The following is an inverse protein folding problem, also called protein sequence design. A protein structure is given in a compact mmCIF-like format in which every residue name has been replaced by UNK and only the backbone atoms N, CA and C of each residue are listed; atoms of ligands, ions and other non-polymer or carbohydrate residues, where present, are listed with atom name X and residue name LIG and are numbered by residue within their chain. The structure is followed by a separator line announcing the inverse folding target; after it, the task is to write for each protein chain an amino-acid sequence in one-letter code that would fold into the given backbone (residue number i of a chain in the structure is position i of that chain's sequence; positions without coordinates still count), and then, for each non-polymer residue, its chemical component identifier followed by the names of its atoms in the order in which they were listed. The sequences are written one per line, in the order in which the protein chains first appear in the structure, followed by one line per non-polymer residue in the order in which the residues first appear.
data_IF_489806387442
#
_entry.id   IF_489806387442
#
_cell.length_a   1.000
_cell.length_b   1.000
_cell.length_c   1.000
_cell.angle_alpha   90.00
_cell.angle_beta   90.00
_cell.angle_gamma   90.00
#
_symmetry.space_group_name_H-M   'P 1'
#
loop_
_entity.id
_entity.type
_entity.pdbx_description
1 polymer ?
#
# COMPACT_ATOMS: atom_id res chain seq x y z
N UNK A 1 2.25 -21.04 -21.02
CA UNK A 1 2.58 -20.14 -19.72
C UNK A 1 2.75 -21.61 -19.09
N UNK A 2 3.67 -21.88 -18.56
CA UNK A 2 4.21 -23.49 -17.51
C UNK A 2 3.78 -23.30 -16.34
N UNK A 3 2.70 -23.90 -15.98
CA UNK A 3 2.14 -24.34 -14.57
C UNK A 3 2.91 -25.31 -13.42
N UNK A 4 4.18 -25.82 -13.79
CA UNK A 4 5.13 -26.27 -13.29
C UNK A 4 5.75 -26.07 -11.90
N UNK A 5 5.77 -24.38 -11.50
CA UNK A 5 6.28 -23.93 -10.20
C UNK A 5 5.15 -24.43 -9.07
N UNK A 6 5.65 -25.26 -8.20
CA UNK A 6 4.97 -25.13 -6.99
C UNK A 6 3.94 -23.64 -6.26
N UNK A 7 2.93 -23.27 -6.43
CA UNK A 7 2.54 -22.13 -6.04
C UNK A 7 2.95 -22.68 -4.32
N UNK A 8 3.75 -21.20 -3.54
CA UNK A 8 4.40 -20.96 -2.29
C UNK A 8 2.93 -21.64 -1.35
N UNK A 9 2.37 -22.53 0.00
CA UNK A 9 1.17 -22.53 -0.09
C UNK A 9 1.05 -21.56 1.01
N UNK A 10 2.10 -20.43 1.45
CA UNK A 10 1.62 -19.19 2.22
C UNK A 10 1.29 -18.22 0.83
N UNK A 11 1.24 -18.05 0.00
CA UNK A 11 1.40 -17.13 -1.14
C UNK A 11 0.34 -16.25 -0.58
N UNK A 12 -1.01 -16.46 -0.44
CA UNK A 12 -2.12 -15.73 -0.07
C UNK A 12 -1.66 -14.88 1.22
N UNK A 13 -1.17 -15.40 2.03
CA UNK A 13 -0.65 -14.21 3.34
C UNK A 13 0.49 -13.54 2.93
N UNK A 14 1.37 -14.16 2.12
CA UNK A 14 2.66 -13.49 1.84
C UNK A 14 2.82 -12.53 0.93
N UNK A 15 1.79 -12.78 -0.05
CA UNK A 15 1.60 -11.43 -0.93
C UNK A 15 1.50 -10.31 -0.37
N UNK A 16 0.28 -9.82 0.56
CA UNK A 16 0.38 -8.69 1.07
C UNK A 16 0.91 -8.03 2.09
N UNK A 17 2.04 -8.97 2.82
CA UNK A 17 3.00 -8.47 3.55
C UNK A 17 4.20 -7.95 2.23
N UNK A 18 4.50 -8.77 1.40
CA UNK A 18 5.85 -8.22 0.21
C UNK A 18 4.72 -6.81 -0.61
N UNK A 19 3.49 -7.07 -0.75
CA UNK A 19 2.84 -6.07 -1.25
C UNK A 19 3.18 -4.18 -0.19
N UNK A 20 2.99 -4.61 0.50
CA UNK A 20 3.39 -3.73 1.96
C UNK A 20 4.58 -2.94 1.91
N UNK A 21 5.67 -4.19 1.76
CA UNK A 21 7.16 -3.41 2.23
C UNK A 21 7.37 -3.13 0.78
N UNK A 22 7.41 -3.61 -0.98
CA UNK A 22 6.92 -3.18 -1.60
C UNK A 22 7.23 -1.43 -1.70
N UNK A 23 5.25 -1.36 -2.08
CA UNK A 23 4.95 -0.31 -1.80
C UNK A 23 5.67 0.60 -0.89
N UNK A 24 6.16 0.41 0.77
CA UNK A 24 6.69 1.30 1.37
C UNK A 24 8.23 1.92 1.12
N UNK A 25 8.52 0.28 0.63
CA UNK A 25 10.44 0.97 0.07
C UNK A 25 10.10 2.18 -1.32
N UNK A 26 9.04 1.78 -1.96
CA UNK A 26 8.73 2.65 -3.31
C UNK A 26 8.71 3.94 -2.70
N UNK A 27 7.99 4.34 -1.61
CA UNK A 27 7.49 5.76 -1.34
C UNK A 27 8.72 6.13 0.13
N UNK A 28 9.54 5.49 0.25
CA UNK A 28 10.60 5.85 1.12
C UNK A 28 11.94 6.51 0.01
N UNK A 29 11.90 6.26 -0.94
CA UNK A 29 12.90 6.52 -2.23
C UNK A 29 12.41 7.35 -2.75
N UNK A 30 11.24 7.14 -3.13
CA UNK A 30 10.60 8.32 -3.98
C UNK A 30 9.78 9.55 -3.42
N UNK A 31 10.73 10.39 -2.88
CA UNK A 31 9.95 11.63 -2.58
C UNK A 31 9.11 12.27 -2.52
N UNK A 32 9.02 12.34 -4.28
CA UNK A 32 7.40 12.65 -5.08
C UNK A 32 6.45 12.49 -4.53
N UNK A 33 6.17 10.87 -4.95
CA UNK A 33 5.18 10.31 -4.49
C UNK A 33 4.91 10.19 -3.51
N UNK A 34 5.54 10.20 -2.43
CA UNK A 34 5.12 10.53 -0.80
C UNK A 34 4.54 11.55 -0.59
N UNK A 35 4.88 12.36 -1.27
CA UNK A 35 4.33 13.68 -0.70
C UNK A 35 2.82 13.59 -1.14
N UNK A 36 2.62 12.69 -2.69
CA UNK A 36 1.26 12.74 -2.97
C UNK A 36 0.37 11.81 -2.26
N UNK A 37 0.65 10.96 -1.53
CA UNK A 37 0.36 10.05 -0.67
C UNK A 37 -0.17 10.91 0.60
N UNK A 38 0.92 10.90 1.21
CA UNK A 38 0.44 11.89 2.43
C UNK A 38 -0.40 13.27 2.03
N UNK A 39 -0.53 14.16 1.44
CA UNK A 39 -1.33 14.93 0.54
C UNK A 39 -2.97 14.58 0.38
N UNK A 40 -2.76 13.22 0.02
CA UNK A 40 -4.35 12.48 0.96
C UNK A 40 -4.77 13.17 1.90
N UNK A 41 -3.93 13.41 3.07
CA UNK A 41 -4.44 13.49 4.54
C UNK A 41 -5.44 11.94 4.77
N UNK A 42 -6.46 12.10 5.62
CA UNK A 42 -6.98 11.21 6.08
C UNK A 42 -8.47 10.66 4.85
N UNK A 43 -8.15 10.84 3.64
CA UNK A 43 -8.81 10.41 2.42
C UNK A 43 -8.63 8.64 2.86
N UNK A 44 -10.53 7.86 2.34
CA UNK A 44 -10.40 6.76 1.81
C UNK A 44 -9.30 6.59 0.10
N UNK A 45 -8.63 5.50 0.23
CA UNK A 45 -7.69 5.71 -0.93
C UNK A 45 -8.36 3.98 -1.55
N UNK A 46 -9.26 4.15 -2.89
CA UNK A 46 -9.88 2.84 -3.45
C UNK A 46 -9.31 2.36 -5.06
N UNK A 47 -8.81 1.45 -4.80
CA UNK A 47 -8.50 1.14 -6.32
C UNK A 47 -9.57 0.90 -7.23
N UNK A 48 -9.54 1.52 -8.31
CA UNK A 48 -10.76 1.59 -9.19
C UNK A 48 -10.67 0.72 -10.31
N UNK A 49 -10.22 -1.08 -9.56
CA UNK A 49 -10.12 -1.97 -10.94
C UNK A 49 -12.02 -2.95 -11.56
N UNK A 50 -12.14 -2.49 -12.52
CA UNK A 50 -13.65 -3.08 -12.31
C UNK A 50 -13.42 -4.81 -12.40
N UNK A 51 -12.36 -4.98 -12.42
CA UNK A 51 -11.74 -6.59 -12.74
C UNK A 51 -11.03 -7.23 -11.82
N UNK A 52 -10.17 -6.29 -10.76
CA UNK A 52 -9.59 -7.13 -9.53
C UNK A 52 -10.73 -6.83 -8.21
N UNK A 53 -10.88 -7.66 -7.61
CA UNK A 53 -12.04 -7.69 -6.74
C UNK A 53 -11.19 -7.69 -5.26
N UNK A 54 -9.93 -8.59 -4.99
CA UNK A 54 -8.69 -8.54 -4.15
C UNK A 54 -8.15 -7.19 -4.37
N UNK A 55 -7.46 -6.84 -4.94
CA UNK A 55 -6.56 -5.56 -4.69
C UNK A 55 -7.58 -4.64 -5.09
N UNK A 56 -8.69 -4.55 -5.82
CA UNK A 56 -9.34 -3.22 -6.23
C UNK A 56 -11.15 -3.12 -5.15
N UNK A 57 -11.59 -2.29 -5.96
CA UNK A 57 -13.34 -2.46 -5.18
C UNK A 57 -13.91 -3.41 -6.60
N UNK A 58 -13.85 -3.87 -7.44
CA UNK A 58 -14.33 -4.36 -8.75
C UNK A 58 -15.42 -3.43 -9.39
N UNK A 59 -16.14 -4.31 -9.77
CA UNK A 59 -16.98 -3.20 -10.93
C UNK A 59 -18.00 -2.86 -10.21
N UNK A 60 -19.06 -3.14 -9.21
CA UNK A 60 -19.96 -3.44 -7.95
C UNK A 60 -19.79 -2.70 -6.46
N UNK A 61 -18.21 -2.69 -6.35
CA UNK A 61 -17.49 -1.52 -5.24
C UNK A 61 -17.53 -2.92 -4.36
N UNK A 62 -17.67 -4.08 -4.42
CA UNK A 62 -18.00 -5.18 -2.88
C UNK A 62 -16.05 -5.86 -2.80
N UNK A 63 -15.33 -5.13 -3.76
CA UNK A 63 -13.95 -5.70 -3.61
C UNK A 63 -13.27 -5.37 -2.20
N UNK A 64 -12.62 -5.81 -2.21
CA UNK A 64 -11.54 -5.77 -0.85
C UNK A 64 -10.62 -5.04 -0.65
N UNK A 65 -10.30 -4.05 -1.65
CA UNK A 65 -9.59 -2.93 -1.90
C UNK A 65 -8.57 -3.16 -1.08
N UNK A 66 -7.51 -3.98 -1.12
CA UNK A 66 -6.47 -4.80 -0.27
C UNK A 66 -5.29 -3.87 -0.89
N UNK A 67 -4.96 -3.29 -2.04
CA UNK A 67 -4.26 -2.03 -2.08
C UNK A 67 -4.44 -0.65 -1.96
N UNK A 68 -5.56 -0.51 -1.34
CA UNK A 68 -5.93 0.93 -0.88
C UNK A 68 -5.86 1.24 0.41
N UNK A 69 -6.07 -0.45 1.39
CA UNK A 69 -5.50 -0.70 2.69
C UNK A 69 -4.42 -0.49 2.71
N UNK A 70 -3.00 -1.46 1.81
CA UNK A 70 -1.96 -1.00 2.34
C UNK A 70 -1.69 0.31 1.77
N UNK A 71 -2.08 1.16 0.99
CA UNK A 71 -1.66 2.78 0.55
C UNK A 71 -2.05 3.39 2.09
N UNK A 72 -3.29 3.16 2.73
CA UNK A 72 -3.28 4.13 4.16
C UNK A 72 -2.54 3.40 5.13
N UNK A 73 -2.41 1.97 5.67
CA UNK A 73 -1.15 1.89 6.03
C UNK A 73 0.30 2.18 5.89
N UNK A 74 0.85 2.74 5.12
CA UNK A 74 1.98 2.63 4.23
C UNK A 74 1.60 4.49 4.74
N UNK A 75 0.77 4.76 4.35
CA UNK A 75 0.87 6.55 4.53
C UNK A 75 0.86 6.49 5.96
N UNK A 76 0.01 6.07 7.04
CA UNK A 76 0.16 6.47 8.47
C UNK A 76 1.83 6.17 9.11
N UNK A 77 2.24 4.58 8.03
CA UNK A 77 3.98 4.34 9.12
C UNK A 77 5.15 5.74 8.48
N UNK A 78 4.18 6.21 7.25
CA UNK A 78 5.74 7.73 6.63
C UNK A 78 5.36 8.58 7.43
N UNK A 79 3.48 9.40 8.04
CA UNK A 79 3.95 10.37 8.90
C UNK A 79 4.06 10.16 9.97
N UNK A 80 4.18 8.72 10.79
CA UNK A 80 4.77 8.64 12.26
C UNK A 80 6.37 8.80 11.76
N UNK A 81 7.13 8.28 10.89
CA UNK A 81 8.21 8.72 10.82
C UNK A 81 8.75 10.07 10.67
N UNK A 82 8.05 11.37 9.42
CA UNK A 82 7.52 12.54 9.61
C UNK A 82 8.08 13.25 11.31
N UNK A 83 6.90 12.82 11.63
CA UNK A 83 6.96 13.31 12.95
C UNK A 83 8.06 12.54 13.74
N UNK A 84 8.99 11.45 13.87
CA UNK A 84 9.88 11.92 14.59
C UNK A 84 11.21 11.93 14.19
N UNK A 85 10.99 12.59 12.77
CA UNK A 85 12.40 13.23 12.51
C UNK A 85 11.66 14.77 12.45
N UNK A 86 10.57 15.29 12.87
CA UNK A 86 10.66 16.67 13.31
C UNK A 86 10.84 16.90 14.59
N UNK A 87 10.29 15.65 15.80
CA UNK A 87 10.79 15.74 17.00
C UNK A 87 12.56 15.29 17.87
N UNK A 88 13.23 15.31 16.52
CA UNK A 88 14.71 15.18 16.46
C UNK A 88 15.46 16.05 16.50
N UNK A 89 14.85 16.99 15.60
CA UNK A 89 15.13 18.70 15.69
C UNK A 89 15.16 19.40 16.37
N UNK A 90 15.88 19.70 17.28
CA UNK A 90 16.07 21.09 18.22
C UNK A 90 16.25 22.10 17.37
N UNK A 91 15.51 22.92 17.67
CA UNK A 91 15.95 24.31 17.36
C UNK A 91 16.59 24.85 18.01
#
# INVERSE_FOLDING_TARGET
RNRSYPLRDDWEHVKVELMQRRVLQSFETHCDIRQLLLATGDQLIVENSPIDYYWGCGADGSGKNKLGEILMTVRAILRDKELDANDSNPK
#
